data_IF_688764864852
#
_entry.id   IF_688764864852
#
_cell.length_a   1.000
_cell.length_b   1.000
_cell.length_c   1.000
_cell.angle_alpha   90.00
_cell.angle_beta   90.00
_cell.angle_gamma   90.00
#
_symmetry.space_group_name_H-M   'P 1'
#
loop_
_entity.id
_entity.type
_entity.pdbx_description
1 polymer ?
#
# COMPACT_ATOMS: atom_id res chain seq x y z
N UNK A 1 -33.20 23.04 22.53
CA UNK A 1 -32.30 23.43 23.88
C UNK A 1 -31.02 23.47 23.33
N UNK A 2 -30.06 24.79 23.06
CA UNK A 2 -29.72 24.99 22.09
C UNK A 2 -27.80 24.30 23.16
N UNK A 3 -27.01 24.26 22.05
CA UNK A 3 -25.66 23.52 22.95
C UNK A 3 -24.90 24.92 23.67
N UNK A 4 -25.46 25.48 24.20
CA UNK A 4 -25.25 26.89 24.97
C UNK A 4 -24.46 26.54 26.16
N UNK A 5 -25.66 25.61 26.78
CA UNK A 5 -25.39 25.15 28.30
C UNK A 5 -24.30 24.26 28.68
N UNK A 6 -23.22 23.46 28.30
CA UNK A 6 -21.87 23.47 28.36
C UNK A 6 -21.06 24.30 27.92
N UNK A 7 -20.55 24.80 29.40
CA UNK A 7 -19.50 25.50 29.08
C UNK A 7 -18.12 24.93 28.43
N UNK A 8 -18.16 24.05 27.81
CA UNK A 8 -16.97 23.64 26.68
C UNK A 8 -16.41 24.96 25.66
N UNK A 9 -15.30 25.55 26.20
CA UNK A 9 -14.35 26.47 25.65
C UNK A 9 -14.03 25.28 24.57
N UNK A 10 -14.33 25.38 23.63
CA UNK A 10 -13.31 24.39 22.73
C UNK A 10 -12.37 25.53 22.69
N UNK A 11 -10.98 25.19 23.13
CA UNK A 11 -10.03 26.16 23.05
C UNK A 11 -9.33 26.05 21.37
N UNK A 12 -10.34 26.13 20.33
CA UNK A 12 -10.08 26.82 19.16
C UNK A 12 -9.44 28.40 19.40
N UNK A 13 -8.55 28.76 19.98
CA UNK A 13 -7.87 29.66 20.17
C UNK A 13 -7.66 30.41 18.95
N UNK A 14 -8.20 31.06 18.35
CA UNK A 14 -7.85 31.99 16.85
C UNK A 14 -6.90 31.49 15.83
N UNK A 15 -7.43 30.60 14.86
CA UNK A 15 -6.87 30.66 13.50
C UNK A 15 -5.97 29.33 14.21
N UNK A 16 -6.94 28.19 13.52
CA UNK A 16 -5.80 26.85 13.39
C UNK A 16 -6.74 26.72 11.43
N UNK A 17 -6.34 27.31 10.54
CA UNK A 17 -6.00 26.96 8.99
C UNK A 17 -6.31 25.95 8.64
N UNK A 18 -7.21 24.90 8.21
CA UNK A 18 -7.13 23.58 8.09
C UNK A 18 -5.91 22.47 7.51
N UNK A 19 -4.77 23.99 6.74
CA UNK A 19 -3.62 23.53 6.56
C UNK A 19 -2.41 23.17 7.35
N UNK A 20 -2.54 24.24 8.51
CA UNK A 20 -1.60 24.05 9.64
C UNK A 20 -2.17 22.57 10.40
N UNK A 21 -3.57 23.06 10.47
CA UNK A 21 -4.44 21.36 11.47
C UNK A 21 -3.73 19.97 10.67
N UNK A 22 -3.57 20.11 9.35
CA UNK A 22 -3.35 18.72 8.23
C UNK A 22 -2.33 18.68 8.60
N UNK A 23 -0.98 19.20 8.49
CA UNK A 23 0.60 18.86 8.72
C UNK A 23 0.59 18.72 10.38
N UNK A 24 -0.17 19.38 11.01
CA UNK A 24 0.27 18.84 12.25
C UNK A 24 -0.45 17.64 12.67
N UNK A 25 -1.64 17.14 12.35
CA UNK A 25 -2.08 15.98 11.85
C UNK A 25 -1.22 14.67 11.30
N UNK A 26 -0.43 14.96 10.34
CA UNK A 26 0.32 14.38 9.79
C UNK A 26 1.80 14.08 10.72
N UNK A 27 2.39 14.76 11.36
CA UNK A 27 3.72 15.05 12.20
C UNK A 27 3.18 14.60 13.57
N UNK A 28 2.53 14.96 14.39
CA UNK A 28 2.35 14.60 15.64
C UNK A 28 1.54 13.33 16.14
N UNK A 29 0.84 13.01 14.87
CA UNK A 29 -0.05 12.11 14.90
C UNK A 29 -0.15 10.67 13.76
N UNK A 30 -0.05 10.90 12.86
CA UNK A 30 -0.03 9.61 11.92
C UNK A 30 2.00 9.18 12.04
N UNK A 31 2.37 10.44 11.74
CA UNK A 31 4.13 9.56 12.01
C UNK A 31 4.53 8.67 13.25
N UNK A 32 3.73 9.34 14.21
CA UNK A 32 4.56 8.38 15.64
C UNK A 32 3.72 7.22 15.05
N UNK A 33 2.92 6.85 14.30
CA UNK A 33 2.09 5.59 14.85
C UNK A 33 2.55 4.83 13.66
N UNK A 34 3.25 5.63 12.55
CA UNK A 34 4.45 4.74 11.88
C UNK A 34 5.44 4.22 12.66
N UNK A 35 6.02 5.35 13.45
CA UNK A 35 7.49 4.47 14.18
C UNK A 35 6.99 3.74 15.28
N UNK A 36 6.21 4.20 15.41
CA UNK A 36 5.30 2.62 16.39
C UNK A 36 5.17 1.60 16.03
N UNK A 37 5.02 1.56 14.56
CA UNK A 37 4.64 0.46 14.28
C UNK A 37 3.45 0.06 14.37
N UNK A 38 2.33 0.92 14.61
CA UNK A 38 1.19 0.72 14.62
C UNK A 38 0.34 1.49 13.32
N UNK A 39 0.94 1.90 12.31
CA UNK A 39 0.55 2.31 11.16
C UNK A 39 1.65 1.85 10.09
N UNK A 40 1.50 1.06 8.77
CA UNK A 40 1.51 0.77 7.60
C UNK A 40 2.44 2.55 7.07
N UNK A 41 3.88 2.58 7.08
CA UNK A 41 4.31 3.50 6.25
C UNK A 41 3.33 3.58 4.57
N UNK A 42 3.42 2.64 3.87
CA UNK A 42 2.29 2.96 2.77
C UNK A 42 0.50 3.82 3.21
N UNK A 43 0.66 3.60 4.32
CA UNK A 43 -1.08 3.87 4.55
C UNK A 43 -0.93 6.26 5.01
N UNK A 44 0.04 6.09 5.83
CA UNK A 44 0.60 7.30 5.85
C UNK A 44 1.39 7.97 4.60
N UNK A 45 2.03 7.61 3.36
CA UNK A 45 2.42 8.09 2.18
C UNK A 45 0.59 8.45 1.37
N UNK A 46 -0.08 7.68 1.37
CA UNK A 46 -1.35 7.61 0.69
C UNK A 46 -1.92 8.69 1.78
N UNK A 47 -2.01 9.04 2.73
CA UNK A 47 -2.61 9.66 3.68
C UNK A 47 -2.45 11.49 3.49
N UNK A 48 -1.30 11.17 3.55
CA UNK A 48 -0.18 12.04 2.95
C UNK A 48 -0.17 13.23 1.46
N UNK A 49 -0.06 12.45 0.58
CA UNK A 49 -0.42 12.42 -0.53
C UNK A 49 -1.77 13.25 -0.85
N UNK A 50 -2.84 12.48 -0.14
CA UNK A 50 -4.43 13.09 -0.24
C UNK A 50 -4.38 13.63 0.41
N UNK A 51 -3.65 14.55 1.59
CA UNK A 51 -3.34 15.83 2.37
C UNK A 51 -3.35 17.01 1.33
N UNK A 52 -2.18 16.80 1.15
CA UNK A 52 -1.39 18.04 -0.05
C UNK A 52 -1.90 18.01 -1.53
N UNK A 53 -2.35 16.87 -1.95
CA UNK A 53 -3.07 17.14 -3.07
C UNK A 53 -4.39 16.78 -3.36
N UNK A 54 -5.12 16.79 -2.53
CA UNK A 54 -6.77 17.25 -2.64
C UNK A 54 -6.80 18.20 -1.20
N UNK A 55 -7.02 17.94 -0.28
CA UNK A 55 -7.45 18.00 0.72
C UNK A 55 -7.24 19.92 0.76
N UNK A 56 -6.17 20.34 1.14
CA UNK A 56 -5.33 20.94 1.27
C UNK A 56 -5.71 22.27 0.26
N UNK A 57 -5.78 21.99 -0.98
CA UNK A 57 -5.85 22.79 -2.15
C UNK A 57 -7.56 23.46 -2.02
N UNK A 58 -8.32 22.51 -1.18
CA UNK A 58 -9.74 23.22 -1.50
C UNK A 58 -10.13 23.35 0.22
N UNK A 59 -10.10 22.94 1.10
CA UNK A 59 -10.49 22.68 2.06
C UNK A 59 -9.06 23.61 3.25
N UNK A 60 -7.76 23.66 3.05
CA UNK A 60 -7.00 24.07 3.73
C UNK A 60 -7.10 25.69 4.28
N UNK A 61 -7.74 26.52 3.24
CA UNK A 61 -7.94 28.04 3.91
C UNK A 61 -8.99 27.90 5.07
N UNK A 62 -9.97 26.90 5.17
CA UNK A 62 -11.16 27.17 5.72
C UNK A 62 -11.02 26.56 7.43
N UNK A 63 -10.90 27.64 8.18
CA UNK A 63 -10.64 27.11 9.77
C UNK A 63 -11.87 26.08 10.13
N UNK A 64 -11.03 25.22 10.62
CA UNK A 64 -11.70 23.73 11.25
C UNK A 64 -13.28 24.13 12.00
N UNK A 65 -13.86 25.21 12.86
CA UNK A 65 -14.92 25.18 13.34
C UNK A 65 -15.86 25.81 12.44
N UNK A 66 -15.41 26.22 11.06
CA UNK A 66 -16.29 26.79 10.00
C UNK A 66 -16.33 25.72 9.04
N UNK A 67 -15.87 24.88 9.16
CA UNK A 67 -15.85 23.52 8.31
C UNK A 67 -17.36 23.19 8.32
N UNK A 68 -18.40 22.84 7.58
CA UNK A 68 -19.63 22.59 7.74
C UNK A 68 -20.15 21.36 6.42
N UNK A 69 -21.25 20.43 6.67
CA UNK A 69 -21.55 19.50 5.92
C UNK A 69 -21.19 19.82 4.19
N UNK A 70 -22.05 20.88 4.25
CA UNK A 70 -23.02 21.12 2.80
C UNK A 70 -20.84 21.76 1.87
N UNK A 71 -20.14 22.21 3.01
CA UNK A 71 -18.50 22.17 1.74
C UNK A 71 -18.18 21.26 1.72
N UNK A 72 -17.81 19.96 2.86
CA UNK A 72 -17.80 18.38 2.38
C UNK A 72 -18.14 18.00 1.20
N UNK A 73 -19.91 17.97 1.27
CA UNK A 73 -20.29 17.33 0.15
C UNK A 73 -19.66 18.17 -1.55
N UNK A 74 -19.72 18.96 -1.31
CA UNK A 74 -19.00 20.41 -2.52
C UNK A 74 -17.79 19.61 -2.92
N UNK A 75 -16.78 19.89 -1.90
CA UNK A 75 -15.37 18.96 -2.43
C UNK A 75 -15.40 17.68 -2.67
N UNK A 76 -16.52 16.57 -2.26
CA UNK A 76 -16.43 15.50 -2.67
C UNK A 76 -17.28 15.53 -4.03
N UNK A 77 -18.29 16.22 -4.50
CA UNK A 77 -18.40 16.31 -5.57
C UNK A 77 -17.89 16.72 -6.65
N UNK A 78 -16.92 17.87 -6.23
CA UNK A 78 -15.85 18.16 -7.06
C UNK A 78 -15.16 17.17 -7.57
N UNK A 79 -14.69 16.72 -6.37
CA UNK A 79 -13.36 15.29 -6.73
C UNK A 79 -13.94 14.46 -7.27
N UNK A 80 -15.30 13.82 -7.39
CA UNK A 80 -15.68 13.35 -8.25
C UNK A 80 -15.75 13.75 -9.84
N UNK A 81 -15.62 14.80 -10.09
CA UNK A 81 -15.43 15.17 -11.59
C UNK A 81 -14.05 14.68 -11.96
N UNK A 82 -12.57 14.69 -11.36
CA UNK A 82 -11.68 14.19 -11.62
C UNK A 82 -11.27 13.22 -11.38
N UNK A 83 -11.59 12.54 -10.01
CA UNK A 83 -10.74 11.14 -9.38
C UNK A 83 -12.45 10.17 -10.17
N UNK A 84 -11.37 8.25 -9.80
CA UNK A 84 -12.41 7.58 -9.91
C UNK A 84 -13.52 7.43 -8.32
N UNK A 85 -14.46 6.38 -8.85
CA UNK A 85 -14.94 6.66 -7.22
C UNK A 85 -14.08 6.01 -5.88
N UNK A 86 -13.68 5.23 -6.16
CA UNK A 86 -12.35 4.72 -5.12
C UNK A 86 -11.44 5.63 -4.39
N UNK A 87 -10.84 6.52 -5.20
CA UNK A 87 -10.03 7.70 -5.07
C UNK A 87 -10.90 8.54 -4.19
N UNK A 88 -12.25 9.14 -4.54
CA UNK A 88 -13.01 10.18 -3.86
C UNK A 88 -13.16 8.83 -2.67
N UNK A 89 -13.49 7.84 -2.28
CA UNK A 89 -13.42 7.19 -0.99
C UNK A 89 -12.25 7.12 -0.28
N UNK A 90 -11.20 7.14 -0.80
CA UNK A 90 -9.93 7.25 0.03
C UNK A 90 -9.85 8.35 0.47
N UNK A 91 -9.98 9.56 -0.60
CA UNK A 91 -10.23 11.18 0.17
C UNK A 91 -11.24 11.27 0.94
N UNK A 92 -12.33 10.81 1.29
CA UNK A 92 -13.00 10.72 2.60
C UNK A 92 -12.77 10.09 3.67
N UNK A 93 -11.96 9.17 3.35
CA UNK A 93 -11.46 8.05 4.36
C UNK A 93 -10.25 8.75 5.55
N UNK A 94 -9.36 9.56 4.58
CA UNK A 94 -8.63 10.37 5.13
C UNK A 94 -9.02 11.72 6.04
N UNK A 95 -9.67 11.99 5.05
CA UNK A 95 -10.55 13.49 5.92
C UNK A 95 -11.40 13.17 7.21
N UNK A 96 -12.37 12.15 7.03
CA UNK A 96 -12.91 11.77 8.22
C UNK A 96 -11.93 11.15 9.27
N UNK A 97 -10.42 10.57 8.94
CA UNK A 97 -9.55 10.12 9.96
C UNK A 97 -9.05 11.59 10.40
N UNK A 98 -8.51 12.52 9.60
CA UNK A 98 -8.62 13.64 10.59
C UNK A 98 -9.14 14.55 11.14
N UNK A 99 -10.71 14.58 10.87
CA UNK A 99 -11.37 15.09 12.16
C UNK A 99 -12.19 14.57 13.29
N UNK A 100 -11.48 12.93 12.67
CA UNK A 100 -11.86 12.51 14.16
C UNK A 100 -10.91 12.29 15.14
N UNK A 101 -9.61 12.74 14.91
CA UNK A 101 -8.84 13.17 15.65
C UNK A 101 -9.11 14.71 15.97
N UNK A 102 -9.57 15.70 15.60
CA UNK A 102 -10.12 16.89 15.81
C UNK A 102 -10.86 16.67 16.98
N UNK A 103 -11.76 15.76 16.81
CA UNK A 103 -12.66 16.12 17.91
C UNK A 103 -12.02 15.20 19.11
N UNK A 104 -11.20 14.09 18.88
CA UNK A 104 -10.47 13.68 20.23
C UNK A 104 -9.84 14.45 20.71
N UNK A 105 -9.04 15.62 20.12
CA UNK A 105 -8.35 16.77 20.47
C UNK A 105 -9.17 17.81 20.71
N UNK A 106 -10.72 17.83 20.91
CA UNK A 106 -11.52 18.96 21.43
C UNK A 106 -11.51 20.23 20.55
N UNK A 107 -11.13 20.16 19.18
CA UNK A 107 -11.04 21.21 18.17
C UNK A 107 -11.84 21.49 17.77
N UNK A 108 -13.09 20.62 17.33
CA UNK A 108 -14.35 20.76 16.91
C UNK A 108 -15.04 19.92 17.47
N UNK A 109 -16.94 20.48 17.85
CA UNK A 109 -17.67 19.16 18.54
C UNK A 109 -18.09 18.10 18.05
N UNK A 110 -17.48 17.77 16.34
CA UNK A 110 -18.13 16.86 15.56
C UNK A 110 -17.46 16.55 14.99
N UNK A 111 -17.32 15.67 14.02
CA UNK A 111 -16.78 15.30 12.77
C UNK A 111 -17.77 15.52 11.41
N UNK A 112 -17.41 16.79 10.41
CA UNK A 112 -18.56 16.90 9.88
C UNK A 112 -18.32 16.00 8.08
N UNK A 113 -17.61 15.41 8.33
CA UNK A 113 -17.26 14.49 7.13
C UNK A 113 -18.22 13.23 7.36
N UNK A 114 -18.56 12.80 8.47
CA UNK A 114 -19.53 12.10 9.34
C UNK A 114 -20.78 12.31 8.55
N UNK A 115 -21.07 10.97 7.90
CA UNK A 115 -22.16 10.63 6.77
C UNK A 115 -22.59 11.00 5.75
N UNK A 116 -21.78 12.53 5.44
CA UNK A 116 -21.49 12.44 4.47
C UNK A 116 -20.81 11.41 3.11
N UNK A 117 -20.98 10.10 3.16
CA UNK A 117 -20.27 9.38 2.31
C UNK A 117 -20.38 9.52 0.94
N UNK A 118 -19.32 10.19 0.07
CA UNK A 118 -19.50 10.15 -1.39
C UNK A 118 -20.57 8.80 -1.70
N UNK A 119 -21.23 8.92 -2.94
CA UNK A 119 -21.97 8.39 -3.66
C UNK A 119 -20.90 7.56 -4.31
N UNK A 120 -20.42 6.50 -4.11
CA UNK A 120 -19.81 5.37 -5.17
C UNK A 120 -20.82 4.66 -5.45
N UNK A 121 -20.79 5.63 -6.67
CA UNK A 121 -21.16 4.51 -8.15
C UNK A 121 -20.19 3.76 -8.37
N UNK A 122 -21.20 1.68 -7.53
CA UNK A 122 -20.24 1.19 -7.85
C UNK A 122 -20.16 0.73 -9.24
N UNK A 123 -19.21 1.39 -10.00
CA UNK A 123 -18.55 0.27 -11.22
C UNK A 123 -17.18 -0.15 -10.14
N UNK A 124 -17.57 -1.21 -9.66
CA UNK A 124 -16.35 -2.70 -9.28
C UNK A 124 -16.11 -2.55 -10.97
N UNK A 125 -15.23 -2.00 -11.20
CA UNK A 125 -14.10 -2.92 -12.58
C UNK A 125 -13.83 -3.92 -11.51
N UNK A 126 -14.63 -4.99 -12.89
CA UNK A 126 -14.41 -6.92 -12.42
C UNK A 126 -12.86 -6.82 -12.78
N UNK A 127 -11.63 -6.88 -12.05
CA UNK A 127 -10.68 -7.36 -12.17
C UNK A 127 -10.77 -8.36 -12.77
N UNK A 128 -10.36 -8.47 -14.56
CA UNK A 128 -10.14 -9.53 -15.68
C UNK A 128 -9.45 -10.53 -14.71
N UNK A 129 -9.53 -11.61 -14.55
CA UNK A 129 -8.52 -12.41 -14.33
C UNK A 129 -8.15 -13.41 -15.47
N UNK A 130 -6.68 -13.66 -15.70
CA UNK A 130 -6.30 -14.01 -17.12
C UNK A 130 -6.67 -15.45 -17.07
N UNK A 131 -7.12 -15.57 -18.66
CA UNK A 131 -7.71 -16.71 -18.49
C UNK A 131 -6.58 -17.89 -18.82
N UNK A 132 -7.02 -18.94 -18.90
CA UNK A 132 -5.63 -20.09 -18.44
C UNK A 132 -4.83 -20.19 -20.30
N UNK A 133 -5.20 -19.51 -21.47
CA UNK A 133 -4.51 -19.59 -22.54
C UNK A 133 -4.02 -17.91 -22.63
N UNK A 134 -4.14 -17.24 -21.55
CA UNK A 134 -3.57 -16.01 -21.40
C UNK A 134 -2.53 -16.20 -20.38
N UNK A 135 -2.52 -17.42 -19.26
CA UNK A 135 -1.43 -17.66 -18.80
C UNK A 135 -0.32 -18.40 -19.76
N UNK A 136 -0.81 -19.07 -19.98
CA UNK A 136 0.20 -19.67 -21.23
C UNK A 136 0.72 -19.22 -22.07
N UNK A 137 0.14 -18.37 -22.37
CA UNK A 137 0.97 -16.81 -23.07
C UNK A 137 1.80 -16.38 -22.17
N UNK A 138 1.80 -15.66 -21.15
CA UNK A 138 2.60 -15.31 -20.38
C UNK A 138 3.60 -15.93 -20.10
N UNK A 139 3.23 -17.49 -19.80
CA UNK A 139 4.43 -18.19 -19.22
C UNK A 139 5.53 -18.54 -20.35
N UNK A 140 5.26 -18.61 -21.56
CA UNK A 140 5.64 -18.72 -22.63
C UNK A 140 6.50 -17.17 -23.36
N UNK A 141 6.20 -16.25 -22.85
CA UNK A 141 6.70 -15.17 -23.39
C UNK A 141 7.98 -14.78 -22.18
N UNK A 142 7.99 -15.20 -21.24
CA UNK A 142 8.56 -15.29 -19.50
C UNK A 142 9.49 -16.15 -19.49
N UNK A 143 9.69 -17.26 -20.58
CA UNK A 143 10.95 -18.13 -20.92
C UNK A 143 12.17 -17.22 -21.38
N UNK A 144 13.49 -18.08 -20.58
CA UNK A 144 14.43 -17.30 -20.82
C UNK A 144 14.93 -15.85 -20.46
N UNK A 145 13.73 -15.25 -19.91
CA UNK A 145 13.93 -14.21 -19.39
C UNK A 145 14.40 -14.11 -17.65
N UNK A 146 15.23 -13.62 -16.78
CA UNK A 146 15.84 -13.43 -15.37
C UNK A 146 14.70 -13.66 -14.64
N UNK A 147 13.70 -13.37 -14.66
CA UNK A 147 12.50 -13.17 -14.07
C UNK A 147 11.47 -14.39 -14.40
N UNK A 148 12.02 -15.45 -15.17
CA UNK A 148 11.14 -16.70 -15.36
C UNK A 148 10.66 -17.47 -13.96
N UNK A 149 10.91 -17.50 -13.47
CA UNK A 149 10.61 -18.52 -12.03
C UNK A 149 9.85 -17.37 -11.36
N UNK A 150 10.02 -16.31 -11.03
CA UNK A 150 9.07 -15.05 -10.44
C UNK A 150 7.56 -15.46 -11.05
N UNK A 151 7.20 -14.73 -12.53
CA UNK A 151 6.19 -15.45 -12.93
C UNK A 151 5.25 -17.12 -12.74
N UNK A 152 6.21 -17.94 -13.27
CA UNK A 152 5.97 -19.13 -12.69
C UNK A 152 5.42 -19.19 -11.27
N UNK A 153 5.97 -19.20 -10.23
CA UNK A 153 5.66 -18.92 -9.03
C UNK A 153 4.73 -17.99 -8.59
N UNK A 154 4.47 -16.79 -9.14
CA UNK A 154 3.12 -16.13 -9.04
C UNK A 154 2.06 -16.93 -9.30
N UNK A 155 1.74 -17.12 -10.74
CA UNK A 155 0.60 -17.63 -10.95
C UNK A 155 0.20 -19.23 -10.24
N UNK A 156 1.37 -19.62 -9.76
CA UNK A 156 0.78 -21.15 -9.16
C UNK A 156 0.22 -21.27 -7.67
N UNK A 157 0.95 -20.45 -6.73
CA UNK A 157 1.25 -20.07 -5.45
C UNK A 157 -0.04 -19.03 -5.28
N UNK A 158 -0.20 -17.81 -6.14
CA UNK A 158 -0.86 -16.77 -5.97
C UNK A 158 -0.30 -15.76 -4.75
N UNK A 159 0.49 -16.22 -4.23
CA UNK A 159 1.55 -14.91 -3.51
C UNK A 159 1.63 -13.45 -3.80
N UNK A 160 1.15 -12.89 -3.10
CA UNK A 160 0.88 -10.93 -3.18
C UNK A 160 2.94 -10.79 -3.52
N UNK A 161 2.53 -9.63 -4.10
CA UNK A 161 3.78 -8.90 -4.82
C UNK A 161 4.65 -9.19 -3.59
N UNK A 162 4.28 -8.42 -2.64
CA UNK A 162 5.48 -8.38 -1.70
C UNK A 162 5.81 -9.96 -0.60
N UNK A 163 5.02 -10.40 -1.24
CA UNK A 163 5.51 -12.11 -0.22
C UNK A 163 6.38 -12.54 -1.31
N UNK A 164 6.41 -12.82 -2.52
CA UNK A 164 7.08 -12.93 -3.78
C UNK A 164 8.83 -12.09 -3.66
N UNK A 165 8.84 -11.22 -3.55
CA UNK A 165 9.61 -10.20 -3.58
C UNK A 165 10.57 -10.43 -2.13
N UNK A 166 10.07 -11.01 -0.84
CA UNK A 166 10.21 -11.04 0.44
C UNK A 166 10.54 -12.68 0.38
N UNK A 167 10.47 -13.93 -0.60
CA UNK A 167 10.63 -14.97 -0.26
C UNK A 167 12.13 -15.11 -0.60
N UNK A 168 12.80 -16.17 0.49
CA UNK A 168 14.32 -16.67 0.67
C UNK A 168 14.24 -18.03 0.23
N UNK A 169 15.22 -18.40 0.28
CA UNK A 169 15.98 -19.38 -0.19
C UNK A 169 15.61 -20.63 1.29
N UNK A 170 15.70 -19.75 2.21
CA UNK A 170 15.62 -20.38 3.12
C UNK A 170 14.33 -20.80 3.87
N UNK A 171 13.29 -20.05 2.91
CA UNK A 171 11.60 -20.56 3.26
C UNK A 171 11.20 -21.60 2.43
N UNK A 172 11.90 -21.62 1.44
CA UNK A 172 12.16 -23.14 0.10
C UNK A 172 12.39 -24.29 0.32
N UNK A 173 11.74 -25.23 0.50
CA UNK A 173 12.02 -26.59 0.43
C UNK A 173 11.94 -27.35 -0.72
N UNK A 174 12.73 -27.20 -1.91
CA UNK A 174 12.41 -28.01 -2.94
C UNK A 174 12.54 -29.49 -3.10
N UNK A 175 12.81 -30.30 -2.01
CA UNK A 175 12.61 -31.69 -2.01
C UNK A 175 11.57 -31.95 -1.23
N UNK A 176 11.12 -31.30 -0.31
CA UNK A 176 9.49 -31.70 -0.01
C UNK A 176 8.32 -30.70 -0.39
N UNK A 177 8.78 -29.63 -1.88
CA UNK A 177 7.70 -29.50 -2.08
C UNK A 177 7.14 -28.41 -1.49
N UNK A 178 7.63 -27.35 -1.02
CA UNK A 178 6.81 -26.57 -0.07
C UNK A 178 7.91 -25.40 0.45
N UNK A 179 7.07 -24.08 0.01
CA UNK A 179 7.29 -23.09 0.59
C UNK A 179 6.76 -22.56 1.55
N UNK A 180 7.28 -20.93 2.49
CA UNK A 180 6.32 -20.77 3.22
C UNK A 180 6.75 -19.32 4.03
N UNK A 181 5.73 -18.89 3.81
CA UNK A 181 5.12 -17.34 3.61
C UNK A 181 5.78 -16.95 5.35
N UNK A 182 6.97 -16.57 4.96
CA UNK A 182 7.15 -15.86 6.67
C UNK A 182 7.15 -14.28 6.73
N UNK A 183 7.39 -13.87 5.35
CA UNK A 183 7.49 -12.25 5.49
C UNK A 183 7.13 -11.50 4.26
N UNK A 184 7.64 -10.56 4.05
CA UNK A 184 6.72 -9.47 2.82
C UNK A 184 7.90 -8.45 2.99
N UNK A 185 8.42 -8.33 1.53
CA UNK A 185 8.85 -6.75 1.38
C UNK A 185 8.07 -5.61 1.55
N UNK A 186 8.45 -4.68 1.42
CA UNK A 186 7.79 -3.67 2.00
C UNK A 186 8.54 -2.08 1.54
N UNK A 187 8.04 -1.14 1.61
CA UNK A 187 8.51 0.18 1.48
C UNK A 187 8.26 0.86 2.77
N UNK A 188 9.03 1.08 3.81
CA UNK A 188 8.97 2.08 4.49
C UNK A 188 9.79 3.45 4.31
N UNK A 189 9.81 4.30 5.64
CA UNK A 189 10.39 5.57 5.02
C UNK A 189 11.88 5.90 4.76
N UNK A 190 12.71 4.66 5.89
CA UNK A 190 14.38 4.04 5.51
C UNK A 190 14.08 3.44 4.25
N UNK A 191 13.41 3.19 3.03
CA UNK A 191 13.79 2.40 2.14
C UNK A 191 13.02 1.20 2.16
N UNK A 192 13.36 0.12 1.86
CA UNK A 192 12.92 -1.07 1.57
C UNK A 192 12.81 -1.98 2.75
N UNK A 193 12.32 -2.95 3.30
CA UNK A 193 12.20 -3.27 4.53
C UNK A 193 11.75 -4.48 4.67
N UNK A 194 12.04 -5.93 5.45
CA UNK A 194 11.62 -7.23 5.17
C UNK A 194 10.44 -7.24 6.55
N UNK A 195 9.34 -7.18 6.32
CA UNK A 195 8.89 -7.28 7.73
C UNK A 195 7.50 -8.67 7.59
N UNK A 196 7.00 -8.95 8.88
CA UNK A 196 5.75 -9.61 8.94
C UNK A 196 4.21 -9.37 7.89
N UNK A 197 3.90 -11.01 6.87
CA UNK A 197 2.89 -10.41 5.63
C UNK A 197 1.71 -9.55 6.83
N UNK A 198 0.83 -8.38 5.80
CA UNK A 198 0.19 -7.87 6.26
C UNK A 198 -0.70 -8.42 6.91
N UNK A 199 -1.00 -9.57 7.15
CA UNK A 199 -2.51 -10.13 8.22
C UNK A 199 -1.64 -11.63 8.85
N UNK A 200 -1.72 -11.85 10.15
CA UNK A 200 -1.41 -13.10 11.00
C UNK A 200 -1.42 -14.31 9.55
N UNK A 201 -2.77 -14.13 9.44
CA UNK A 201 -3.32 -15.67 8.24
C UNK A 201 -2.76 -15.56 7.35
N UNK A 202 -1.89 -14.83 6.85
CA UNK A 202 -0.78 -14.37 5.97
C UNK A 202 0.14 -16.00 6.04
N UNK A 203 0.53 -16.18 7.08
CA UNK A 203 1.58 -17.00 7.51
C UNK A 203 1.13 -18.71 6.86
N UNK A 204 1.68 -19.50 5.86
CA UNK A 204 1.38 -20.22 5.55
C UNK A 204 2.48 -21.05 4.73
N UNK A 205 1.94 -22.69 5.06
CA UNK A 205 2.71 -23.61 3.77
C UNK A 205 2.47 -23.69 2.14
N UNK A 206 2.66 -22.79 1.35
CA UNK A 206 2.28 -23.35 0.27
C UNK A 206 2.97 -24.77 -0.51
N UNK A 207 2.05 -25.67 -1.21
CA UNK A 207 2.49 -26.50 -2.00
C UNK A 207 3.22 -26.21 -3.24
N UNK A 208 4.78 -26.83 -3.84
CA UNK A 208 4.80 -26.53 -4.70
C UNK A 208 4.91 -27.83 -5.96
N UNK A 209 4.25 -27.86 -7.30
CA UNK A 209 4.44 -28.51 -7.94
C UNK A 209 5.34 -28.86 -9.30
N UNK A 210 5.94 -29.93 -9.71
CA UNK A 210 7.09 -29.92 -10.27
C UNK A 210 7.35 -29.16 -11.11
N UNK A 211 6.57 -28.30 -12.10
CA UNK A 211 6.86 -27.36 -12.80
C UNK A 211 7.55 -26.10 -12.15
N UNK A 212 6.75 -25.62 -11.00
CA UNK A 212 7.57 -25.09 -10.19
C UNK A 212 8.68 -25.15 -9.60
N UNK A 213 9.15 -26.21 -8.99
CA UNK A 213 10.52 -26.57 -8.79
C UNK A 213 11.33 -26.62 -9.95
N UNK A 214 11.12 -27.69 -10.68
CA UNK A 214 11.93 -27.02 -12.35
C UNK A 214 12.41 -25.41 -12.39
N UNK A 215 11.81 -24.36 -12.58
CA UNK A 215 11.71 -23.30 -12.54
C UNK A 215 12.84 -22.68 -11.52
N UNK A 216 12.17 -23.05 -10.61
CA UNK A 216 12.99 -22.59 -8.86
C UNK A 216 14.48 -23.23 -9.23
N UNK A 217 14.62 -24.57 -9.27
CA UNK A 217 16.01 -25.28 -9.81
C UNK A 217 16.83 -24.27 -10.91
N UNK A 218 16.10 -24.25 -11.75
CA UNK A 218 17.00 -23.16 -12.92
C UNK A 218 17.49 -21.85 -12.51
N UNK A 219 16.28 -21.32 -12.07
CA UNK A 219 16.53 -19.97 -11.28
C UNK A 219 17.68 -19.90 -10.31
N UNK A 220 17.80 -21.26 -9.51
CA UNK A 220 18.75 -20.62 -8.21
C UNK A 220 20.08 -21.01 -9.07
N UNK A 221 20.00 -21.74 -10.33
CA UNK A 221 21.69 -21.77 -10.79
C UNK A 221 22.15 -20.57 -11.50
N UNK A 222 20.98 -19.93 -12.45
CA UNK A 222 21.60 -18.71 -12.89
C UNK A 222 21.65 -17.50 -11.94
N UNK A 223 20.97 -17.49 -10.97
CA UNK A 223 21.28 -16.52 -9.75
C UNK A 223 23.02 -16.96 -9.37
N UNK A 224 22.85 -17.97 -9.29
CA UNK A 224 24.54 -18.17 -8.58
C UNK A 224 25.69 -18.24 -9.73
N UNK A 225 25.36 -18.22 -10.90
CA UNK A 225 26.23 -17.34 -12.19
C UNK A 225 26.16 -16.02 -12.11
N UNK A 226 25.07 -15.02 -12.00
CA UNK A 226 24.95 -13.88 -12.35
C UNK A 226 25.87 -13.98 -10.63
N UNK A 227 25.94 -13.89 -9.38
CA UNK A 227 27.00 -13.79 -8.31
C UNK A 227 28.19 -13.69 -8.30
N UNK A 228 28.38 -14.79 -9.47
CA UNK A 228 30.03 -15.15 -9.76
C UNK A 228 30.23 -13.98 -11.05
N UNK A 229 29.52 -13.31 -11.86
CA UNK A 229 30.30 -12.42 -12.36
C UNK A 229 29.79 -11.15 -11.94
N UNK A 230 29.14 -10.32 -11.27
CA UNK A 230 29.61 -8.91 -10.53
C UNK A 230 30.59 -8.76 -9.70
N UNK A 231 30.87 -7.88 -9.43
CA UNK A 231 32.35 -7.45 -8.48
C UNK A 231 31.56 -7.29 -7.08
N UNK A 232 30.31 -7.43 -6.75
CA UNK A 232 29.53 -7.12 -5.90
C UNK A 232 28.16 -7.30 -5.42
N UNK A 233 28.24 -8.19 -4.54
CA UNK A 233 26.57 -9.03 -4.63
C UNK A 233 26.55 -8.93 -2.73
N UNK A 234 25.36 -8.63 -2.65
CA UNK A 234 24.78 -8.53 -1.36
C UNK A 234 23.77 -10.03 -1.16
N UNK A 235 24.68 -10.40 -0.23
CA UNK A 235 23.65 -11.70 -0.07
C UNK A 235 22.70 -11.56 1.06
N UNK A 236 20.97 -11.24 0.76
CA UNK A 236 20.49 -11.28 1.82
C UNK A 236 19.25 -12.86 1.59
N UNK A 237 20.19 -14.12 0.93
CA UNK A 237 19.27 -14.85 0.56
C UNK A 237 18.33 -15.17 -0.13
N UNK A 238 17.45 -14.12 -1.11
CA UNK A 238 16.79 -14.01 -1.69
C UNK A 238 16.53 -14.94 -2.66
N UNK A 239 15.40 -15.20 -3.10
CA UNK A 239 14.84 -16.01 -3.98
C UNK A 239 15.02 -15.22 -5.70
N UNK A 240 14.32 -13.99 -5.78
CA UNK A 240 14.51 -12.84 -6.22
C UNK A 240 15.10 -11.70 -5.95
N UNK A 241 15.93 -11.55 -6.29
CA UNK A 241 16.72 -10.21 -5.94
C UNK A 241 16.79 -9.18 -7.12
N UNK A 242 17.36 -8.18 -6.83
CA UNK A 242 17.84 -7.68 -8.13
C UNK A 242 19.47 -8.05 -9.40
N UNK A 243 19.99 -7.11 -10.02
CA UNK A 243 21.06 -7.46 -10.37
C UNK A 243 22.23 -8.05 -9.22
N UNK A 244 22.29 -7.04 -8.22
CA UNK A 244 23.24 -7.32 -7.20
C UNK A 244 23.03 -7.53 -5.63
N UNK A 245 22.03 -8.76 -6.13
CA UNK A 245 21.49 -9.35 -4.73
C UNK A 245 20.23 -8.74 -3.74
N UNK A 246 20.64 -7.43 -4.32
CA UNK A 246 19.72 -6.46 -3.02
C UNK A 246 17.80 -6.91 -3.07
N UNK A 247 17.02 -6.27 -2.95
CA UNK A 247 15.59 -5.97 -2.65
C UNK A 247 15.38 -4.94 -4.03
N UNK A 248 14.29 -5.54 -4.88
CA UNK A 248 13.76 -4.63 -6.18
C UNK A 248 12.60 -4.46 -4.74
N UNK A 249 12.21 -3.06 -5.88
CA UNK A 249 11.14 -2.36 -4.93
C UNK A 249 9.45 -2.67 -6.09
N UNK A 250 8.44 -2.93 -5.33
CA UNK A 250 7.27 -3.92 -6.28
C UNK A 250 7.04 -2.36 -7.56
N UNK A 251 7.42 -1.23 -7.37
CA UNK A 251 6.95 -0.82 -8.83
C UNK A 251 7.92 -0.70 -9.37
N UNK A 252 9.44 -1.48 -9.58
CA UNK A 252 10.33 -1.45 -10.89
C UNK A 252 9.84 -2.76 -11.22
N UNK A 253 9.13 -3.86 -10.50
CA UNK A 253 8.61 -4.62 -11.20
C UNK A 253 7.24 -4.33 -12.50
N UNK A 254 6.29 -3.70 -11.91
CA UNK A 254 5.20 -3.25 -12.17
C UNK A 254 5.60 -2.15 -13.47
N UNK A 255 6.41 -1.70 -13.41
CA UNK A 255 6.68 -0.31 -14.41
C UNK A 255 7.62 -0.43 -15.43
N UNK A 256 8.61 -1.24 -15.28
CA UNK A 256 9.52 -1.43 -16.02
C UNK A 256 9.63 -3.04 -16.64
N UNK A 257 8.88 -3.93 -16.00
CA UNK A 257 8.97 -5.37 -16.30
C UNK A 257 7.59 -6.09 -16.71
N UNK A 258 6.51 -5.73 -16.40
CA UNK A 258 5.49 -6.20 -16.67
C UNK A 258 4.37 -5.16 -16.87
N UNK A 259 3.97 -5.16 -18.09
CA UNK A 259 3.10 -4.14 -18.96
C UNK A 259 1.54 -4.78 -18.51
N UNK A 260 0.38 -4.44 -17.81
CA UNK A 260 -0.44 -5.03 -17.81
C UNK A 260 -1.00 -4.91 -19.11
N UNK A 261 -2.13 -5.83 -19.34
CA UNK A 261 -2.52 -5.72 -20.92
C UNK A 261 -4.16 -4.74 -20.30
#
# INVERSE_FOLDING_TARGET
MSDADRGMVFDAGTLTPGDYYLDRWLADYLEPQVNQGKLEHSTYVRDAGIVRNHTKPHLGRRKLKDLNRAEVRSFYNQKAKELVPRSVGYVHATLQKALKQAVRDDLVPRNVADGERPRSSRCKKEVKALSPTQVRALLYAARGIRNEALYVVAVHTGLRQGELLGLRWSDVDLEAGKLSVTRSLKVTADGLAFGAPKNQASRRSVPLNKSVITALRAHRLRQNEERLSVPEWHDYGLVFPNRVGQATDHNNLYYREFKPL
#
